data_IF_756926365647
#
_entry.id   IF_756926365647
#
_cell.length_a   1.000
_cell.length_b   1.000
_cell.length_c   1.000
_cell.angle_alpha   90.00
_cell.angle_beta   90.00
_cell.angle_gamma   90.00
#
_symmetry.space_group_name_H-M   'P 1'
#
loop_
_entity.id
_entity.type
_entity.pdbx_description
1 polymer ?
#
# COMPACT_ATOMS: atom_id res chain seq x y z
N UNK A 1 -6.73 -72.19 19.58
CA UNK A 1 -5.07 -71.46 19.42
C UNK A 1 -5.43 -70.23 19.44
N UNK A 2 -5.47 -69.48 20.62
CA UNK A 2 -4.58 -69.09 21.89
C UNK A 2 -2.76 -69.16 20.96
N UNK A 3 -1.94 -67.87 21.43
CA UNK A 3 -1.50 -67.51 22.18
C UNK A 3 -0.63 -66.09 22.23
N UNK A 4 -1.25 -64.77 22.34
CA UNK A 4 -0.09 -64.02 23.53
C UNK A 4 1.02 -63.08 22.97
N UNK A 5 1.57 -61.97 23.33
CA UNK A 5 1.39 -61.01 24.41
C UNK A 5 1.70 -60.18 23.97
N UNK A 6 1.44 -58.50 24.32
CA UNK A 6 1.27 -57.72 25.80
C UNK A 6 2.41 -57.71 26.37
N UNK A 7 3.27 -56.28 26.52
CA UNK A 7 3.95 -55.38 27.38
C UNK A 7 4.94 -54.80 26.75
N UNK A 8 4.94 -53.18 27.38
CA UNK A 8 4.74 -52.44 28.70
C UNK A 8 5.81 -51.59 28.76
N UNK A 9 5.00 -50.12 28.88
CA UNK A 9 6.23 -48.88 29.74
C UNK A 9 7.26 -48.60 29.73
N UNK A 10 7.76 -47.37 29.95
CA UNK A 10 7.21 -46.30 30.53
C UNK A 10 8.35 -44.98 30.63
N UNK A 11 7.75 -43.73 30.78
CA UNK A 11 7.76 -42.43 31.29
C UNK A 11 9.01 -42.56 31.51
N UNK A 12 9.22 -40.89 30.69
CA UNK A 12 9.98 -39.74 31.88
C UNK A 12 10.07 -38.56 31.35
N UNK A 13 10.01 -37.29 32.23
CA UNK A 13 9.28 -36.24 31.29
C UNK A 13 10.92 -35.03 31.20
N UNK A 14 10.56 -34.22 30.30
CA UNK A 14 11.14 -33.01 30.01
C UNK A 14 9.93 -31.84 29.74
N UNK A 15 9.96 -30.97 31.16
CA UNK A 15 9.61 -29.44 30.64
C UNK A 15 10.78 -28.97 29.85
N UNK A 16 9.72 -28.09 28.32
CA UNK A 16 10.91 -27.15 27.98
C UNK A 16 9.77 -26.03 27.54
N UNK A 17 9.55 -24.84 28.21
CA UNK A 17 8.66 -24.03 27.97
C UNK A 17 9.16 -22.95 26.70
N UNK A 18 9.57 -23.24 25.17
CA UNK A 18 10.08 -21.93 24.94
C UNK A 18 9.29 -21.24 24.01
N UNK A 19 8.71 -19.72 24.97
CA UNK A 19 8.08 -18.98 24.61
C UNK A 19 8.97 -18.61 22.69
N UNK A 20 7.57 -18.87 21.73
CA UNK A 20 7.98 -18.83 20.42
C UNK A 20 7.54 -17.17 20.36
N UNK A 21 8.84 -16.50 20.36
CA UNK A 21 8.58 -14.94 19.83
C UNK A 21 8.47 -14.94 18.16
N UNK A 22 7.85 -15.02 17.97
CA UNK A 22 7.75 -14.68 16.73
C UNK A 22 8.38 -13.63 15.87
N UNK A 23 9.32 -13.63 15.54
CA UNK A 23 10.95 -12.74 14.99
C UNK A 23 9.67 -12.67 13.48
N UNK A 24 8.53 -11.82 13.23
CA UNK A 24 8.47 -11.54 12.03
C UNK A 24 9.59 -10.62 11.07
N UNK A 25 10.45 -11.38 10.52
CA UNK A 25 10.70 -10.70 9.36
C UNK A 25 9.96 -10.05 8.33
N UNK A 26 10.23 -8.50 7.98
CA UNK A 26 8.88 -7.92 6.66
C UNK A 26 9.43 -8.36 5.41
N UNK A 27 8.66 -8.88 4.84
CA UNK A 27 8.77 -9.23 3.31
C UNK A 27 8.89 -8.04 2.68
N UNK A 28 10.07 -8.11 1.80
CA UNK A 28 10.53 -6.80 0.70
C UNK A 28 9.56 -7.05 -0.59
N UNK A 29 8.38 -6.51 -0.51
CA UNK A 29 7.38 -6.46 -1.72
C UNK A 29 8.18 -5.50 -3.14
N UNK A 30 8.75 -4.89 -3.09
CA UNK A 30 9.24 -3.93 -4.21
C UNK A 30 10.36 -2.78 -4.13
N UNK A 31 10.77 -2.79 -4.88
CA UNK A 31 11.94 -1.68 -4.92
C UNK A 31 11.68 -0.53 -5.96
N UNK A 32 11.49 0.60 -5.25
CA UNK A 32 11.23 1.93 -6.23
C UNK A 32 11.97 2.72 -6.30
N UNK A 33 12.86 3.19 -7.48
CA UNK A 33 14.03 3.73 -7.88
C UNK A 33 13.37 5.19 -8.14
N UNK A 34 13.89 6.20 -7.32
CA UNK A 34 13.74 7.84 -7.48
C UNK A 34 15.14 8.26 -7.15
N UNK A 35 15.76 8.73 -8.26
CA UNK A 35 17.01 9.33 -8.23
C UNK A 35 17.91 8.23 -7.82
N UNK A 36 19.10 8.51 -7.36
CA UNK A 36 20.55 7.97 -7.09
C UNK A 36 20.32 6.99 -5.88
N UNK A 37 18.86 7.11 -4.93
CA UNK A 37 18.66 6.46 -3.97
C UNK A 37 17.32 5.52 -4.39
N UNK A 38 17.78 4.06 -3.87
CA UNK A 38 16.78 2.89 -4.05
C UNK A 38 15.73 3.18 -2.82
N UNK A 39 14.63 2.82 -3.14
CA UNK A 39 13.53 2.92 -1.59
C UNK A 39 12.27 1.86 -1.69
N UNK A 40 12.94 1.14 -0.38
CA UNK A 40 12.07 0.13 -0.40
C UNK A 40 10.61 0.36 0.89
N UNK A 41 9.78 -0.14 0.38
CA UNK A 41 8.08 -0.54 0.75
C UNK A 41 8.36 -1.90 2.30
N UNK A 42 8.04 -1.63 3.50
CA UNK A 42 7.86 -2.82 4.18
C UNK A 42 6.09 -3.22 4.69
N UNK A 43 5.75 -3.99 4.33
CA UNK A 43 4.05 -3.96 4.94
C UNK A 43 4.36 -5.34 6.30
N UNK A 44 3.89 -4.76 7.12
CA UNK A 44 3.83 -5.13 8.53
C UNK A 44 2.25 -6.52 8.16
N UNK A 45 1.99 -7.64 8.52
CA UNK A 45 0.63 -8.26 8.56
C UNK A 45 0.70 -8.36 10.44
N UNK A 46 0.13 -7.72 10.90
CA UNK A 46 -0.96 -8.02 12.12
C UNK A 46 -1.90 -9.06 11.98
N UNK A 47 -1.76 -9.75 12.05
CA UNK A 47 -3.63 -11.24 12.54
C UNK A 47 -4.53 -10.56 12.98
N UNK A 48 -5.77 -10.48 12.35
CA UNK A 48 -7.28 -10.51 13.02
C UNK A 48 -7.20 -9.23 13.26
N UNK A 49 -7.40 -7.72 11.99
CA UNK A 49 -7.92 -6.56 12.10
C UNK A 49 -8.17 -6.80 10.05
N UNK A 50 -9.18 -6.25 9.88
CA UNK A 50 -9.73 -5.92 8.58
C UNK A 50 -8.61 -4.14 8.19
N UNK A 51 -7.51 -3.93 8.77
CA UNK A 51 -6.50 -2.84 8.65
C UNK A 51 -5.18 -3.46 8.48
N UNK A 52 -4.57 -2.53 7.60
CA UNK A 52 -2.72 -2.63 7.20
C UNK A 52 -2.74 -1.46 7.26
N UNK A 53 -1.75 -1.07 8.58
CA UNK A 53 -0.82 -0.57 8.71
C UNK A 53 0.38 -0.39 8.08
N UNK A 54 0.67 0.71 7.13
CA UNK A 54 2.04 0.58 6.51
C UNK A 54 2.47 1.24 6.86
N UNK A 55 4.34 1.18 7.28
CA UNK A 55 5.04 2.13 7.46
C UNK A 55 6.33 2.17 6.24
N UNK A 56 6.53 3.81 5.56
CA UNK A 56 7.00 4.15 4.73
C UNK A 56 8.45 4.43 5.74
N UNK A 57 9.31 4.26 4.82
CA UNK A 57 11.09 4.69 4.82
C UNK A 57 11.74 4.34 6.58
N UNK A 58 12.84 3.33 6.72
CA UNK A 58 13.63 3.44 7.50
C UNK A 58 14.52 4.80 7.03
N UNK A 59 14.87 5.80 7.36
CA UNK A 59 16.42 7.22 7.51
C UNK A 59 17.03 6.73 7.79
N UNK A 60 17.43 5.64 7.31
CA UNK A 60 19.00 5.29 7.29
C UNK A 60 20.32 5.09 6.34
N UNK A 61 20.42 6.79 6.21
CA UNK A 61 22.11 6.82 5.31
C UNK A 61 22.27 8.04 5.99
N UNK A 62 22.44 8.53 7.01
CA UNK A 62 23.83 9.33 7.66
C UNK A 62 24.81 8.10 7.98
N UNK A 63 25.67 7.54 7.63
CA UNK A 63 27.00 7.44 7.72
C UNK A 63 27.84 8.42 8.24
N UNK A 64 27.95 8.76 8.94
CA UNK A 64 28.98 9.59 9.73
C UNK A 64 30.28 9.22 8.99
N UNK A 65 31.09 10.75 8.90
CA UNK A 65 32.71 10.57 7.92
C UNK A 65 33.21 9.61 9.02
N UNK A 66 33.77 8.64 8.90
CA UNK A 66 34.41 8.11 9.89
C UNK A 66 36.16 9.16 9.97
N UNK A 67 36.14 10.14 11.31
CA UNK A 67 37.46 10.30 11.99
C UNK A 67 37.60 9.71 13.11
N UNK A 68 38.65 9.10 13.23
CA UNK A 68 39.67 8.32 14.08
C UNK A 68 39.32 8.94 15.74
N UNK A 69 39.43 7.93 16.63
CA UNK A 69 40.23 7.58 17.62
C UNK A 69 39.01 6.43 18.55
N UNK A 70 39.94 5.50 19.24
CA UNK A 70 39.04 4.74 20.36
C UNK A 70 39.49 5.22 21.49
N UNK A 71 38.84 5.83 22.45
CA UNK A 71 38.51 6.10 23.40
C UNK A 71 37.96 7.38 23.93
N UNK A 72 36.61 7.04 23.86
CA UNK A 72 35.51 7.53 24.91
C UNK A 72 34.15 7.40 24.34
N UNK A 73 33.80 5.77 24.68
CA UNK A 73 32.45 5.74 25.28
C UNK A 73 31.73 6.28 25.97
N UNK A 74 31.62 7.55 26.15
CA UNK A 74 30.59 8.42 26.98
C UNK A 74 28.80 7.82 26.60
N UNK A 75 27.87 6.92 27.15
CA UNK A 75 27.03 7.11 27.39
C UNK A 75 26.24 8.40 27.06
N UNK A 76 25.80 8.39 25.62
CA UNK A 76 25.01 9.75 25.05
C UNK A 76 24.07 9.15 24.23
N UNK A 77 23.08 9.00 24.19
CA UNK A 77 21.67 9.60 23.96
C UNK A 77 21.57 9.16 21.97
N UNK A 78 21.36 7.98 21.96
CA UNK A 78 20.34 7.46 20.68
C UNK A 78 19.24 8.49 20.68
N UNK A 79 19.34 9.39 18.94
CA UNK A 79 17.79 10.01 19.50
C UNK A 79 17.09 8.88 18.32
N UNK A 80 16.02 8.31 19.60
CA UNK A 80 15.00 7.73 19.59
C UNK A 80 13.72 8.31 19.06
N UNK A 81 14.07 8.98 17.90
CA UNK A 81 12.49 9.18 16.98
C UNK A 81 12.85 9.42 15.50
N UNK A 82 13.18 8.39 15.40
CA UNK A 82 12.84 8.12 13.55
C UNK A 82 10.77 8.33 13.94
N UNK A 83 10.40 9.09 13.23
CA UNK A 83 8.96 9.20 13.57
C UNK A 83 8.57 8.58 12.10
N UNK A 84 8.04 6.59 12.56
CA UNK A 84 7.14 6.17 12.07
C UNK A 84 6.32 6.71 11.11
N UNK A 85 6.59 7.25 9.93
CA UNK A 85 5.32 7.73 9.22
C UNK A 85 4.27 6.93 8.59
N UNK A 86 3.50 7.30 9.22
CA UNK A 86 1.83 6.03 9.05
C UNK A 86 1.16 6.12 7.85
N UNK A 87 1.49 5.39 6.96
CA UNK A 87 0.67 5.32 5.83
C UNK A 87 -0.90 4.46 6.17
N UNK A 88 -1.35 4.60 5.39
CA UNK A 88 -2.97 3.55 5.38
C UNK A 88 -2.90 2.91 3.85
N UNK A 89 -3.14 1.52 4.28
CA UNK A 89 -3.57 0.99 2.89
C UNK A 89 -4.77 0.20 3.23
N UNK A 90 -5.65 0.50 2.08
CA UNK A 90 -6.64 -0.09 2.07
C UNK A 90 -6.72 -1.18 1.54
N UNK A 91 -7.98 -2.04 2.38
CA UNK A 91 -7.80 -3.75 2.36
C UNK A 91 -9.63 -3.70 0.80
N UNK A 92 -8.86 -3.84 -0.12
CA UNK A 92 -10.20 -3.89 -1.04
C UNK A 92 -10.90 -4.80 -1.11
N UNK A 93 -10.22 -6.35 -0.81
CA UNK A 93 -10.70 -7.58 -0.30
C UNK A 93 -12.11 -7.64 0.68
N UNK A 94 -12.23 -6.46 1.68
CA UNK A 94 -13.74 -6.49 2.27
C UNK A 94 -14.62 -6.25 1.55
N UNK A 95 -14.63 -5.19 0.61
CA UNK A 95 -15.32 -4.78 -0.52
C UNK A 95 -16.42 -5.90 -0.95
N UNK A 96 -17.90 -5.41 -0.84
CA UNK A 96 -18.27 -6.84 -2.11
C UNK A 96 -18.42 -6.41 -3.89
N UNK A 97 -18.59 -7.73 -3.92
CA UNK A 97 -18.61 -7.21 -5.61
C UNK A 97 -19.89 -6.53 -6.05
N UNK A 98 -19.36 -5.19 -7.15
CA UNK A 98 -20.34 -4.36 -7.66
C UNK A 98 -21.00 -3.29 -6.69
N UNK A 99 -20.76 -3.12 -5.56
CA UNK A 99 -20.63 -2.60 -4.39
C UNK A 99 -19.94 -0.97 -4.68
N UNK A 100 -21.10 -0.11 -4.36
CA UNK A 100 -20.75 1.51 -4.73
C UNK A 100 -19.43 1.63 -3.45
N UNK A 101 -18.18 1.92 -3.50
CA UNK A 101 -17.44 2.51 -2.97
C UNK A 101 -18.02 4.11 -2.38
N UNK A 102 -17.81 4.52 -1.46
CA UNK A 102 -18.09 5.67 -1.23
C UNK A 102 -18.06 5.70 0.53
N UNK A 103 -18.59 5.09 1.78
CA UNK A 103 -18.25 5.09 3.01
C UNK A 103 -17.45 4.07 3.58
N UNK A 104 -16.94 3.27 2.43
CA UNK A 104 -16.31 2.08 3.63
C UNK A 104 -14.87 2.14 4.42
N UNK A 105 -14.50 3.21 3.74
CA UNK A 105 -13.12 3.76 4.30
C UNK A 105 -13.51 5.29 5.38
N UNK A 106 -14.61 5.35 5.36
CA UNK A 106 -14.41 6.95 6.27
C UNK A 106 -13.97 6.94 7.77
N UNK A 107 -14.20 5.53 8.35
CA UNK A 107 -13.60 5.63 9.76
C UNK A 107 -11.83 6.10 9.54
N UNK A 108 -11.32 5.97 8.06
CA UNK A 108 -9.98 6.93 7.38
C UNK A 108 -9.64 7.92 7.02
N UNK A 109 -10.98 8.35 7.25
CA UNK A 109 -11.03 10.11 6.75
C UNK A 109 -11.33 9.88 5.30
N UNK A 110 -11.81 8.95 4.74
CA UNK A 110 -11.45 8.88 3.08
C UNK A 110 -13.29 8.78 2.70
N UNK A 111 -13.63 9.41 1.57
CA UNK A 111 -14.41 9.40 0.81
C UNK A 111 -14.29 9.04 -0.40
N UNK A 112 -15.05 7.96 -1.28
CA UNK A 112 -14.86 7.71 -2.52
C UNK A 112 -16.46 8.27 -3.19
N UNK A 113 -15.78 9.31 -4.34
CA UNK A 113 -17.07 9.41 -5.16
C UNK A 113 -16.72 7.99 -6.55
N UNK A 114 -17.41 7.74 -7.10
CA UNK A 114 -17.96 7.37 -8.46
C UNK A 114 -16.80 6.53 -8.82
N UNK A 115 -16.83 5.20 -7.52
CA UNK A 115 -16.14 4.08 -7.75
C UNK A 115 -16.97 3.16 -7.10
N UNK A 116 -16.34 1.94 -8.00
CA UNK A 116 -16.91 0.82 -7.45
C UNK A 116 -16.32 -0.26 -7.45
N UNK A 117 -16.87 -1.42 -6.70
CA UNK A 117 -15.63 -2.25 -6.12
C UNK A 117 -15.99 -3.61 -6.98
N UNK A 118 -15.02 -4.17 -8.02
CA UNK A 118 -15.24 -5.36 -8.91
C UNK A 118 -14.50 -6.33 -9.09
N UNK A 119 -14.67 -7.62 -8.79
CA UNK A 119 -13.83 -9.01 -9.55
C UNK A 119 -14.11 -8.54 -11.03
N UNK A 120 -12.87 -8.44 -11.79
CA UNK A 120 -12.36 -8.03 -13.26
C UNK A 120 -12.81 -9.52 -13.67
N UNK A 121 -13.83 -9.41 -14.65
CA UNK A 121 -13.93 -10.69 -15.45
C UNK A 121 -13.66 -10.28 -17.14
N UNK A 122 -12.95 -9.21 -17.53
CA UNK A 122 -12.11 -8.94 -18.48
C UNK A 122 -10.69 -9.06 -18.41
N UNK A 123 -10.23 -10.10 -18.88
CA UNK A 123 -8.93 -10.00 -18.52
C UNK A 123 -7.36 -8.67 -18.57
N UNK A 124 -7.99 -8.06 -19.72
CA UNK A 124 -7.46 -6.85 -20.01
C UNK A 124 -7.11 -5.98 -19.01
N UNK A 125 -7.91 -6.53 -17.77
CA UNK A 125 -7.80 -4.99 -16.22
C UNK A 125 -7.50 -6.19 -15.03
N UNK A 126 -6.60 -6.81 -15.32
CA UNK A 126 -5.98 -7.86 -13.66
C UNK A 126 -5.88 -7.01 -12.84
N UNK A 127 -6.14 -7.70 -12.02
CA UNK A 127 -6.12 -7.17 -10.35
C UNK A 127 -4.46 -6.92 -10.03
N UNK A 128 -3.94 -6.09 -9.16
CA UNK A 128 -2.60 -6.38 -8.92
C UNK A 128 -2.25 -6.95 -7.79
N UNK A 129 -3.18 -6.87 -6.92
CA UNK A 129 -3.56 -8.34 -5.92
C UNK A 129 -4.81 -8.36 -5.55
N UNK A 130 -4.66 -9.51 -4.75
CA UNK A 130 -5.82 -10.06 -4.54
C UNK A 130 -6.78 -10.35 -5.71
N UNK A 131 -8.42 -10.05 -5.81
CA UNK A 131 -9.29 -10.20 -6.56
C UNK A 131 -9.99 -8.92 -7.10
N UNK A 132 -9.91 -7.83 -6.28
CA UNK A 132 -11.16 -6.64 -5.90
C UNK A 132 -10.35 -5.84 -6.57
N UNK A 133 -10.84 -4.81 -7.33
CA UNK A 133 -10.15 -3.97 -8.17
C UNK A 133 -11.26 -2.48 -7.67
N UNK A 134 -11.04 -1.17 -7.35
CA UNK A 134 -11.94 -0.01 -7.64
C UNK A 134 -12.25 0.40 -9.12
N UNK A 135 -13.24 0.62 -9.83
CA UNK A 135 -13.48 1.26 -11.12
C UNK A 135 -13.98 2.33 -11.00
N UNK A 136 -13.77 3.38 -12.36
CA UNK A 136 -14.74 4.45 -11.83
C UNK A 136 -16.41 3.84 -12.48
N UNK A 137 -17.43 4.69 -11.87
CA UNK A 137 -18.54 4.63 -12.61
C UNK A 137 -19.11 4.61 -13.66
N UNK A 138 -20.17 4.14 -13.83
CA UNK A 138 -20.46 4.40 -15.61
C UNK A 138 -20.21 5.44 -16.02
N UNK A 139 -19.86 5.77 -17.03
CA UNK A 139 -19.95 6.28 -18.65
C UNK A 139 -19.08 8.02 -18.12
N UNK A 140 -18.23 7.81 -16.80
CA UNK A 140 -17.74 9.04 -16.82
C UNK A 140 -16.21 9.32 -16.73
N UNK A 141 -15.55 8.07 -16.64
CA UNK A 141 -13.72 8.23 -16.97
C UNK A 141 -13.34 9.04 -15.65
N UNK A 142 -13.98 9.33 -14.37
CA UNK A 142 -13.49 9.81 -13.62
C UNK A 142 -13.58 8.90 -12.12
N UNK A 143 -12.39 9.44 -11.28
CA UNK A 143 -13.11 8.79 -9.69
C UNK A 143 -12.23 9.52 -8.88
N UNK A 144 -13.12 9.95 -7.78
CA UNK A 144 -12.70 11.57 -6.48
C UNK A 144 -12.57 10.67 -5.35
N UNK A 145 -11.64 11.23 -5.00
CA UNK A 145 -11.08 10.39 -3.03
C UNK A 145 -11.20 11.81 -2.68
N UNK A 146 -12.15 11.89 -1.29
CA UNK A 146 -11.98 13.04 -0.46
C UNK A 146 -10.73 12.93 0.50
N UNK A 147 -10.23 13.55 1.25
CA UNK A 147 -9.49 13.15 2.74
C UNK A 147 -10.17 14.22 4.29
N UNK A 148 -10.20 14.20 5.44
CA UNK A 148 -11.02 14.38 6.35
C UNK A 148 -9.75 15.26 6.67
N UNK A 149 -8.65 14.99 6.49
CA UNK A 149 -7.38 15.82 6.53
C UNK A 149 -6.47 15.90 5.74
N UNK A 150 -5.58 16.82 5.09
CA UNK A 150 -4.35 17.17 4.69
C UNK A 150 -3.79 15.66 4.57
N UNK A 151 -3.21 15.21 3.03
CA UNK A 151 -2.37 14.24 3.16
C UNK A 151 -1.50 14.54 2.12
N UNK A 152 -0.12 13.93 2.18
CA UNK A 152 1.03 14.71 1.65
C UNK A 152 1.46 13.76 0.45
N UNK A 153 1.17 12.76 0.38
CA UNK A 153 1.16 11.40 -1.14
C UNK A 153 0.13 10.45 -0.75
N UNK A 154 -0.53 10.15 -1.86
CA UNK A 154 -0.84 9.18 -2.36
C UNK A 154 -0.24 7.84 -3.61
N UNK A 155 -0.48 6.68 -3.51
CA UNK A 155 0.42 5.94 -4.55
C UNK A 155 -0.70 4.63 -4.52
N UNK A 156 -0.93 4.46 -6.06
CA UNK A 156 -1.85 3.24 -6.24
C UNK A 156 -1.90 2.60 -7.32
N UNK A 157 -1.72 1.30 -7.76
CA UNK A 157 -1.78 0.51 -9.10
C UNK A 157 -3.06 1.13 -9.79
N UNK A 158 -2.46 0.99 -10.98
CA UNK A 158 -3.55 1.83 -12.20
C UNK A 158 -3.40 1.22 -13.45
N UNK A 159 -4.45 0.01 -13.66
CA UNK A 159 -4.60 -0.28 -15.70
C UNK A 159 -5.59 0.84 -16.51
N UNK A 160 -5.43 1.28 -17.23
CA UNK A 160 -6.37 2.34 -17.96
C UNK A 160 -6.12 2.03 -19.44
N UNK A 161 -7.55 1.62 -19.91
CA UNK A 161 -7.79 1.97 -21.77
C UNK A 161 -7.50 3.10 -21.95
N UNK A 162 -6.85 4.02 -21.83
CA UNK A 162 -6.38 5.36 -22.15
C UNK A 162 -5.46 6.18 -21.70
N UNK A 163 -4.54 6.99 -22.30
CA UNK A 163 -4.21 8.19 -20.75
C UNK A 163 -4.71 8.82 -19.75
N UNK A 164 -4.28 8.03 -18.77
CA UNK A 164 -4.96 8.64 -17.17
C UNK A 164 -4.01 9.76 -16.29
N UNK A 165 -4.65 10.81 -15.85
CA UNK A 165 -4.14 11.66 -14.99
C UNK A 165 -5.12 11.97 -13.31
N UNK A 166 -4.03 11.95 -12.46
CA UNK A 166 -4.21 12.05 -11.46
C UNK A 166 -3.70 13.30 -10.46
N UNK A 167 -4.46 13.95 -10.04
CA UNK A 167 -4.75 15.26 -9.96
C UNK A 167 -4.99 15.37 -8.37
N UNK A 168 -3.99 16.17 -7.67
CA UNK A 168 -4.50 16.62 -6.29
C UNK A 168 -4.54 17.91 -6.11
N UNK A 169 -5.64 18.51 -5.19
CA UNK A 169 -6.09 19.87 -5.05
C UNK A 169 -5.81 19.68 -3.75
N UNK A 170 -6.08 21.31 -3.12
CA UNK A 170 -6.06 21.87 -1.73
C UNK A 170 -7.20 22.00 -1.63
N UNK A 171 -7.65 22.75 -0.47
CA UNK A 171 -8.81 23.08 0.24
C UNK A 171 -10.15 23.91 -0.17
N UNK A 172 -8.99 24.74 -1.07
CA UNK A 172 -9.47 25.69 -1.90
C UNK A 172 -10.05 25.30 -3.32
N UNK A 173 -9.62 24.16 -3.23
CA UNK A 173 -10.04 23.18 -4.89
C UNK A 173 -9.08 23.61 -6.01
N UNK A 174 -7.82 23.83 -5.65
CA UNK A 174 -6.46 24.21 -6.58
C UNK A 174 -5.98 22.85 -7.13
N UNK A 175 -5.58 23.35 -8.42
CA UNK A 175 -4.36 21.59 -8.53
C UNK A 175 -2.86 22.28 -7.86
N UNK A 176 -2.80 21.66 -7.23
CA UNK A 176 -1.20 21.39 -6.25
C UNK A 176 -0.47 20.61 -7.06
N UNK A 177 -0.67 19.03 -7.68
CA UNK A 177 0.15 18.40 -7.87
C UNK A 177 -0.70 17.43 -9.04
N UNK A 178 0.44 17.05 -10.12
CA UNK A 178 -0.41 15.83 -10.86
C UNK A 178 0.86 15.11 -11.19
N UNK A 179 -0.04 13.33 -11.64
CA UNK A 179 0.86 12.78 -12.23
C UNK A 179 0.23 11.67 -12.90
N UNK A 180 1.06 11.41 -14.36
CA UNK A 180 0.03 10.57 -14.71
C UNK A 180 0.73 9.28 -15.56
N UNK A 181 -0.50 8.25 -16.39
CA UNK A 181 0.38 7.42 -17.47
C UNK A 181 -0.12 7.66 -18.59
N UNK A 182 0.69 8.18 -19.67
CA UNK A 182 1.03 9.07 -20.82
C UNK A 182 0.17 8.09 -21.88
N UNK A 183 -0.38 6.86 -21.88
CA UNK A 183 -0.64 6.07 -22.41
C UNK A 183 -1.38 5.11 -22.08
N UNK A 184 -2.17 4.27 -22.90
CA UNK A 184 -2.70 3.00 -22.38
C UNK A 184 -2.23 2.15 -21.67
N UNK A 185 -2.49 0.93 -20.65
CA UNK A 185 -1.55 0.06 -19.96
C UNK A 185 -2.45 -1.34 -20.19
N UNK A 186 -3.21 -1.81 -21.23
CA UNK A 186 -4.06 -2.86 -20.80
C UNK A 186 -3.46 -4.22 -20.99
N UNK A 187 -3.85 -5.34 -19.99
CA UNK A 187 -3.03 -6.62 -20.18
C UNK A 187 -2.78 -7.44 -21.53
N UNK A 188 -4.24 -7.00 -22.64
CA UNK A 188 -3.98 -8.01 -23.79
C UNK A 188 -3.30 -6.78 -24.32
N UNK A 189 -2.74 -6.16 -24.46
CA UNK A 189 -2.43 -5.37 -25.50
C UNK A 189 -0.51 -5.38 -25.13
N UNK A 190 0.32 -5.59 -26.31
CA UNK A 190 1.79 -5.34 -26.07
C UNK A 190 2.33 -3.64 -25.97
N UNK A 191 1.60 -2.80 -25.29
CA UNK A 191 1.89 -1.36 -24.77
C UNK A 191 3.19 -1.62 -23.91
N UNK A 192 3.64 -0.24 -24.43
CA UNK A 192 5.20 -0.02 -23.95
C UNK A 192 4.99 -0.18 -22.14
N UNK A 193 3.75 0.43 -21.21
CA UNK A 193 3.36 0.22 -20.17
C UNK A 193 2.76 -0.80 -19.95
N UNK A 194 3.26 -1.65 -18.51
CA UNK A 194 2.42 -3.08 -17.93
C UNK A 194 1.35 -2.51 -17.50
N UNK A 195 0.12 -3.22 -17.17
CA UNK A 195 -1.01 -3.29 -16.58
C UNK A 195 -0.40 -2.92 -14.95
N UNK A 196 -0.99 -2.28 -14.51
CA UNK A 196 -1.22 -2.36 -12.71
C UNK A 196 0.32 -1.36 -12.99
N UNK A 197 0.49 -0.14 -13.52
CA UNK A 197 1.62 0.71 -13.28
C UNK A 197 1.05 1.20 -12.55
N UNK A 198 2.08 1.79 -11.37
CA UNK A 198 2.36 2.37 -10.07
C UNK A 198 1.78 3.96 -10.15
N UNK A 199 1.21 4.87 -9.96
CA UNK A 199 1.07 6.48 -10.01
C UNK A 199 1.24 6.59 -8.34
N UNK A 200 2.16 7.79 -8.22
CA UNK A 200 2.54 8.07 -6.92
C UNK A 200 2.34 9.48 -7.27
N UNK A 201 1.94 10.23 -6.15
CA UNK A 201 1.53 11.84 -6.07
C UNK A 201 2.07 12.71 -4.80
N UNK A 202 3.26 12.99 -5.08
CA UNK A 202 3.29 13.40 -3.33
C UNK A 202 4.03 14.78 -3.77
N UNK A 203 3.57 15.95 -2.34
CA UNK A 203 3.57 17.23 -2.46
C UNK A 203 5.02 17.49 -1.23
N UNK A 204 5.64 18.76 -1.29
CA UNK A 204 6.66 18.98 0.02
C UNK A 204 6.14 18.95 1.28
N UNK A 205 4.76 19.49 1.35
CA UNK A 205 4.27 19.60 2.71
C UNK A 205 2.71 18.82 2.43
N UNK A 206 1.67 18.12 3.60
CA UNK A 206 0.52 17.94 3.65
C UNK A 206 -0.55 19.23 3.01
N UNK A 207 -1.03 19.09 1.67
CA UNK A 207 -1.93 19.63 1.55
C UNK A 207 -2.95 19.51 0.18
N UNK A 208 -3.12 17.80 0.25
CA UNK A 208 -4.01 17.17 0.01
C UNK A 208 -5.21 17.19 -0.01
N UNK A 209 -5.99 17.51 0.01
CA UNK A 209 -7.72 17.39 0.60
C UNK A 209 -8.38 16.12 -0.38
N UNK A 210 -8.06 16.31 -1.99
CA UNK A 210 -8.93 15.97 -2.72
C UNK A 210 -7.84 15.27 -3.63
N UNK A 211 -8.07 13.97 -4.49
CA UNK A 211 -7.98 13.18 -5.58
C UNK A 211 -9.25 13.22 -6.79
N UNK A 212 -8.21 13.50 -7.98
CA UNK A 212 -9.37 12.91 -8.91
C UNK A 212 -8.61 12.06 -10.06
N UNK A 213 -8.72 11.04 -10.30
CA UNK A 213 -8.12 10.43 -11.50
C UNK A 213 -9.03 10.84 -12.58
N UNK A 214 -8.53 10.78 -14.10
CA UNK A 214 -9.60 11.45 -15.27
C UNK A 214 -8.79 10.60 -16.49
N UNK A 215 -9.81 9.90 -16.92
CA UNK A 215 -9.34 8.99 -17.87
C UNK A 215 -10.09 9.36 -19.60
N UNK A 216 -10.27 10.54 -20.06
CA UNK A 216 -11.10 10.88 -20.59
C UNK A 216 -11.26 10.41 -21.81
N UNK A 217 -13.00 9.54 -22.05
CA UNK A 217 -13.28 8.78 -22.53
C UNK A 217 -13.00 7.47 -22.37
N UNK A 218 -11.86 6.86 -21.64
CA UNK A 218 -11.31 5.37 -20.95
C UNK A 218 -12.19 5.37 -19.91
N UNK A 219 -11.69 4.22 -19.41
CA UNK A 219 -12.06 3.18 -18.76
C UNK A 219 -10.84 2.77 -17.87
N UNK A 220 -10.71 2.67 -16.48
CA UNK A 220 -9.91 2.06 -15.23
C UNK A 220 -10.00 1.56 -14.31
N UNK A 221 -8.85 0.97 -13.90
CA UNK A 221 -9.03 0.01 -12.34
C UNK A 221 -8.10 0.99 -11.60
N UNK A 222 -7.90 0.82 -10.19
CA UNK A 222 -7.34 1.10 -9.37
C UNK A 222 -7.30 -0.07 -8.06
N UNK A 223 -5.95 -0.22 -7.89
CA UNK A 223 -5.73 -1.38 -6.69
C UNK A 223 -4.62 -1.43 -6.33
N UNK A 224 -4.49 -1.90 -4.80
CA UNK A 224 -3.46 -1.21 -3.85
C UNK A 224 -3.27 0.48 -3.88
N UNK A 225 -4.11 0.97 -3.25
CA UNK A 225 -4.21 2.29 -2.69
C UNK A 225 -4.43 2.75 -1.17
N UNK A 226 -2.89 3.37 -1.20
CA UNK A 226 -2.33 3.73 0.25
C UNK A 226 -1.75 5.29 0.36
N UNK A 227 -2.00 5.73 1.52
CA UNK A 227 -1.44 7.56 1.50
C UNK A 227 -1.22 7.87 2.55
N UNK A 228 -0.13 8.99 3.22
CA UNK A 228 0.24 9.05 4.29
C UNK A 228 -0.13 10.77 4.41
N UNK A 229 0.07 11.03 5.63
CA UNK A 229 -0.45 12.83 6.11
C UNK A 229 0.58 13.55 6.81
N UNK A 230 1.87 13.06 6.92
CA UNK A 230 3.36 13.93 7.01
C UNK A 230 4.31 13.75 5.82
#
# INVERSE_FOLDING_TARGET
>A
MATSKLNRQGKSQRHLRLSDRVSTTPVVESVVSIGESNRHLYVNRSQTSSERIIYPFDRLSEQPTAVSNPADITESGLPSSAEEEKGIYLDLETLQGFEVANHQFEHWGIQFRNAIALQPSNPAYPPKSGSMVLIAGPKSGWMEVLFTQPIRAVSCYVTSSRRITLTGFNRENEAIAYTELSEANLATLNDSIAPNALLTLITETPDIYRINFSAFDGQFSVDDFYFYWD
#
